data_IF_515871247463
#
_entry.id   IF_515871247463
#
_cell.length_a   1.000
_cell.length_b   1.000
_cell.length_c   1.000
_cell.angle_alpha   90.00
_cell.angle_beta   90.00
_cell.angle_gamma   90.00
#
_symmetry.space_group_name_H-M   'P 1'
#
loop_
_entity.id
_entity.type
_entity.pdbx_description
1 polymer ?
#
# COMPACT_ATOMS: atom_id res chain seq x y z
N UNK A 1 39.27 -18.34 7.78
CA UNK A 1 38.18 -17.70 7.83
C UNK A 1 37.90 -18.02 5.96
N UNK A 2 36.57 -18.80 6.19
CA UNK A 2 36.51 -18.91 4.11
C UNK A 2 35.16 -18.30 4.36
N UNK A 3 35.79 -17.26 3.56
CA UNK A 3 34.86 -16.59 3.42
C UNK A 3 33.23 -17.26 2.31
N UNK A 4 31.88 -17.24 2.52
CA UNK A 4 30.95 -18.03 1.83
C UNK A 4 31.07 -17.18 0.38
N UNK A 5 30.20 -18.15 -0.61
CA UNK A 5 30.31 -17.11 -1.97
C UNK A 5 29.12 -16.45 -1.43
N UNK A 6 29.60 -15.44 -2.03
CA UNK A 6 28.19 -14.50 -1.63
C UNK A 6 27.12 -14.33 -2.73
N UNK A 7 26.02 -14.73 -2.47
CA UNK A 7 25.14 -14.92 -3.21
C UNK A 7 24.49 -13.68 -3.89
N UNK A 8 24.65 -13.17 -4.83
CA UNK A 8 23.97 -12.19 -5.81
C UNK A 8 22.67 -12.38 -5.52
N UNK A 9 21.78 -11.60 -5.02
CA UNK A 9 20.09 -11.43 -5.55
C UNK A 9 19.87 -10.20 -6.19
N UNK A 10 19.44 -10.59 -7.45
CA UNK A 10 19.05 -9.88 -8.64
C UNK A 10 17.44 -9.41 -8.49
N UNK A 11 16.81 -8.18 -8.34
CA UNK A 11 15.52 -8.26 -8.18
C UNK A 11 14.84 -7.05 -9.10
N UNK A 12 14.41 -7.69 -10.60
CA UNK A 12 13.93 -6.61 -11.12
C UNK A 12 12.39 -6.42 -10.97
N UNK A 13 12.70 -4.73 -10.41
CA UNK A 13 11.54 -3.99 -10.52
C UNK A 13 10.26 -3.86 -11.49
N UNK A 14 8.86 -3.58 -11.23
CA UNK A 14 8.11 -3.41 -12.33
C UNK A 14 8.44 -1.84 -12.97
N UNK A 15 9.25 -1.34 -12.50
CA UNK A 15 9.67 -0.37 -13.36
C UNK A 15 10.71 -0.77 -14.70
N UNK A 16 11.23 -2.01 -14.48
CA UNK A 16 12.34 -2.43 -15.21
C UNK A 16 13.77 -2.33 -14.61
N UNK A 17 14.23 -1.36 -13.25
CA UNK A 17 15.16 -1.23 -12.55
C UNK A 17 15.18 -2.63 -11.66
N UNK A 18 17.28 -2.68 -11.89
CA UNK A 18 17.37 -4.00 -11.32
C UNK A 18 17.61 -3.47 -9.95
N UNK A 19 17.88 -4.01 -8.93
CA UNK A 19 18.29 -3.69 -7.20
C UNK A 19 19.04 -5.38 -7.17
N UNK A 20 20.38 -4.66 -6.74
CA UNK A 20 21.25 -6.20 -6.19
C UNK A 20 21.22 -6.23 -5.10
N UNK A 21 21.43 -6.89 -4.42
CA UNK A 21 21.35 -7.43 -2.83
C UNK A 21 22.53 -8.59 -2.70
N UNK A 22 23.14 -8.58 -1.73
CA UNK A 22 24.54 -9.54 -0.91
C UNK A 22 23.86 -10.05 0.67
N UNK A 23 22.60 -9.47 1.15
CA UNK A 23 22.22 -9.77 2.84
C UNK A 23 20.88 -10.67 2.02
N UNK A 24 21.22 -11.63 2.90
CA UNK A 24 19.92 -12.73 2.89
C UNK A 24 19.45 -12.84 4.44
N UNK A 25 18.44 -12.73 4.75
CA UNK A 25 18.10 -12.80 6.40
C UNK A 25 17.25 -13.83 6.50
N UNK A 26 17.47 -15.12 7.10
CA UNK A 26 16.92 -16.28 6.97
C UNK A 26 16.34 -16.54 8.49
N UNK A 27 14.69 -17.64 8.11
CA UNK A 27 13.84 -17.75 8.89
C UNK A 27 13.84 -16.43 10.09
N UNK A 28 13.23 -15.81 9.44
CA UNK A 28 12.63 -14.40 9.73
C UNK A 28 11.33 -14.48 10.48
N UNK A 29 11.15 -13.81 11.97
CA UNK A 29 9.31 -14.16 11.94
C UNK A 29 8.84 -13.14 11.91
N UNK A 30 7.46 -12.87 10.84
CA UNK A 30 6.71 -12.06 10.29
C UNK A 30 5.60 -12.87 11.14
N UNK A 31 4.78 -11.53 11.95
CA UNK A 31 3.85 -11.63 12.51
C UNK A 31 2.66 -11.07 11.24
N UNK A 32 1.36 -12.05 11.83
CA UNK A 32 0.11 -11.72 10.47
C UNK A 32 -1.01 -11.92 11.44
N UNK A 33 -1.90 -11.35 11.80
CA UNK A 33 -2.77 -11.26 12.47
C UNK A 33 -2.54 -12.67 14.24
N UNK A 34 -1.68 -12.19 14.57
CA UNK A 34 -1.45 -12.51 16.12
C UNK A 34 -0.82 -13.66 15.80
N UNK A 35 -0.35 -14.20 14.62
CA UNK A 35 0.55 -15.54 14.77
C UNK A 35 2.05 -15.11 14.01
N UNK A 36 2.67 -16.09 14.17
CA UNK A 36 4.13 -15.96 13.46
C UNK A 36 4.23 -16.75 12.63
N UNK A 37 4.44 -16.24 11.51
CA UNK A 37 5.49 -17.26 10.38
C UNK A 37 6.26 -16.86 10.09
N UNK A 38 7.49 -17.70 9.16
CA UNK A 38 8.85 -17.51 9.10
C UNK A 38 8.77 -17.53 7.45
N UNK A 39 9.98 -16.69 7.50
CA UNK A 39 10.51 -16.58 5.99
C UNK A 39 12.08 -16.23 5.70
N UNK A 40 12.64 -16.88 4.96
CA UNK A 40 13.88 -16.16 4.20
C UNK A 40 13.64 -14.89 3.41
N UNK A 41 14.03 -13.70 3.75
CA UNK A 41 13.98 -12.38 3.32
C UNK A 41 15.22 -11.98 2.72
N UNK A 42 15.19 -11.04 1.35
CA UNK A 42 16.37 -10.67 0.77
C UNK A 42 16.27 -8.72 1.34
N UNK A 43 17.08 -8.54 1.61
CA UNK A 43 17.11 -7.01 2.23
C UNK A 43 17.77 -6.15 0.95
N UNK A 44 16.17 -4.97 0.39
CA UNK A 44 16.21 -4.49 -0.45
C UNK A 44 16.09 -2.92 -0.31
N UNK A 45 16.52 -2.14 -0.63
CA UNK A 45 17.06 -0.56 -0.23
C UNK A 45 15.38 0.36 -0.90
N UNK A 46 14.43 0.14 -0.49
CA UNK A 46 13.13 -0.08 -0.77
C UNK A 46 12.38 1.14 0.20
N UNK A 47 12.33 2.19 0.17
CA UNK A 47 11.91 3.04 1.56
C UNK A 47 10.34 3.10 1.48
N UNK A 48 9.73 2.37 1.20
CA UNK A 48 8.35 2.57 0.54
C UNK A 48 7.91 1.26 1.45
N UNK A 49 8.23 0.39 1.14
CA UNK A 49 8.61 -0.85 1.80
C UNK A 49 8.76 -1.67 2.70
N UNK A 50 8.39 -2.29 4.32
CA UNK A 50 9.15 -2.63 5.12
C UNK A 50 9.11 -4.32 4.68
N UNK A 51 8.47 -4.68 4.09
CA UNK A 51 8.44 -6.12 4.02
C UNK A 51 7.64 -6.81 2.40
N UNK A 52 8.48 -7.52 1.30
CA UNK A 52 7.19 -7.74 0.28
C UNK A 52 7.80 -9.47 0.27
N UNK A 53 6.19 -10.47 0.67
CA UNK A 53 6.06 -11.67 1.02
C UNK A 53 5.76 -12.18 -0.87
N UNK A 54 6.75 -12.96 -0.92
CA UNK A 54 6.34 -13.09 -2.88
C UNK A 54 5.70 -14.90 -2.58
N UNK A 55 5.64 -15.20 -3.57
CA UNK A 55 4.93 -16.41 -4.18
C UNK A 55 5.64 -18.12 -2.74
N UNK A 56 6.95 -18.28 -3.14
CA UNK A 56 7.32 -18.94 -2.09
C UNK A 56 7.06 -18.95 -0.85
N UNK A 57 6.69 -17.52 -0.01
CA UNK A 57 6.12 -17.38 1.15
C UNK A 57 4.30 -17.69 1.44
N UNK A 58 3.85 -17.57 0.30
CA UNK A 58 2.28 -17.28 -0.04
C UNK A 58 2.38 -18.88 -0.22
N UNK A 59 2.92 -20.07 -1.27
CA UNK A 59 2.80 -21.02 -1.13
C UNK A 59 3.47 -21.99 -0.27
N UNK A 60 4.21 -21.74 0.72
CA UNK A 60 4.72 -22.81 1.88
C UNK A 60 3.49 -22.34 3.08
N UNK A 61 2.92 -21.47 3.05
CA UNK A 61 1.73 -21.39 4.30
C UNK A 61 -0.39 -21.89 3.31
N UNK A 62 -0.20 -21.99 2.21
CA UNK A 62 -1.51 -22.57 1.42
C UNK A 62 -2.03 -21.42 1.18
N UNK A 63 -1.35 -20.02 1.00
CA UNK A 63 -2.10 -18.91 0.79
C UNK A 63 -3.13 -18.76 -0.06
N UNK A 64 -4.39 -18.73 -0.26
CA UNK A 64 -5.25 -18.07 -0.85
C UNK A 64 -5.98 -16.56 -0.80
N UNK A 65 -5.30 -15.44 -1.71
CA UNK A 65 -5.96 -14.28 -1.75
C UNK A 65 -7.29 -14.14 -2.48
N UNK A 66 -8.61 -13.67 -1.66
CA UNK A 66 -9.42 -13.25 -1.63
C UNK A 66 -9.72 -11.91 -2.44
N UNK A 67 -8.88 -11.01 -3.43
CA UNK A 67 -9.02 -9.71 -3.75
C UNK A 67 -10.11 -8.61 -3.34
N UNK A 68 -11.32 -9.51 -4.00
CA UNK A 68 -12.76 -8.22 -3.22
C UNK A 68 -13.29 -8.48 -2.40
N UNK A 69 -12.58 -9.60 -1.65
CA UNK A 69 -12.67 -9.68 -0.06
C UNK A 69 -12.15 -8.42 1.03
N UNK A 70 -10.80 -8.15 0.24
CA UNK A 70 -9.33 -8.03 0.33
C UNK A 70 -8.92 -8.86 2.04
N UNK A 71 -8.87 -10.00 1.54
CA UNK A 71 -8.59 -11.00 2.33
C UNK A 71 -7.73 -12.04 2.41
N UNK A 72 -6.46 -12.30 2.90
CA UNK A 72 -5.69 -13.36 2.40
C UNK A 72 -5.65 -14.60 3.86
N UNK A 73 -6.05 -15.72 3.13
CA UNK A 73 -6.26 -16.93 4.12
C UNK A 73 -4.86 -17.95 3.69
N UNK A 74 -4.73 -18.03 5.14
CA UNK A 74 -3.45 -19.10 5.51
C UNK A 74 -3.81 -20.16 6.23
N UNK A 75 -2.94 -21.43 5.31
CA UNK A 75 -3.43 -22.75 5.89
C UNK A 75 -2.31 -23.67 6.18
N UNK A 76 -1.29 -23.00 7.40
CA UNK A 76 -0.27 -23.75 7.27
C UNK A 76 -0.43 -25.35 7.75
N UNK A 77 0.37 -26.32 7.46
CA UNK A 77 0.87 -27.27 7.55
C UNK A 77 0.92 -27.73 8.97
N UNK A 78 -0.41 -28.74 9.65
CA UNK A 78 -0.48 -28.43 10.76
C UNK A 78 -0.59 -27.85 11.93
N UNK A 79 -1.47 -26.32 11.37
CA UNK A 79 -1.71 -25.15 12.12
C UNK A 79 -3.21 -25.33 11.63
N UNK A 80 -4.52 -24.50 12.72
CA UNK A 80 -5.30 -24.40 12.24
C UNK A 80 -5.37 -22.86 11.19
N UNK A 81 -5.94 -23.26 10.35
CA UNK A 81 -6.20 -21.92 8.98
C UNK A 81 -6.51 -20.63 10.00
N UNK A 82 -6.34 -19.57 9.51
CA UNK A 82 -6.46 -18.45 9.66
C UNK A 82 -6.65 -17.17 8.53
N UNK A 83 -6.92 -15.87 9.00
CA UNK A 83 -6.66 -15.41 8.14
C UNK A 83 -6.25 -13.51 8.26
N UNK A 84 -5.79 -12.94 7.17
CA UNK A 84 -5.52 -11.34 7.56
C UNK A 84 -6.75 -10.76 6.41
N UNK A 85 -7.35 -9.75 7.13
CA UNK A 85 -8.22 -9.16 6.44
C UNK A 85 -7.30 -7.32 6.48
N UNK A 86 -7.20 -7.21 5.24
CA UNK A 86 -6.82 -5.68 5.07
C UNK A 86 -7.56 -4.74 5.36
N UNK A 87 -6.80 -3.77 5.61
CA UNK A 87 -7.79 -2.36 6.54
C UNK A 87 -8.77 -2.49 5.38
N UNK A 88 -10.15 -1.74 6.06
CA UNK A 88 -11.25 -1.29 5.00
C UNK A 88 -10.23 0.22 4.87
N UNK A 89 -10.69 0.44 3.29
CA UNK A 89 -10.32 2.02 2.98
C UNK A 89 -11.19 2.64 3.97
N UNK A 90 -10.22 3.58 4.92
CA UNK A 90 -11.31 4.65 5.62
C UNK A 90 -12.22 5.10 5.26
N UNK A 91 -13.69 5.02 5.18
CA UNK A 91 -14.66 5.54 4.56
C UNK A 91 -13.67 6.62 3.61
N UNK A 92 -14.07 7.07 2.11
CA UNK A 92 -14.13 7.46 1.22
C UNK A 92 -13.77 9.22 2.10
N UNK A 93 -13.38 9.84 2.03
CA UNK A 93 -13.61 11.30 2.12
C UNK A 93 -15.03 11.93 1.21
N UNK A 94 -15.90 12.23 2.72
CA UNK A 94 -17.16 12.75 2.06
C UNK A 94 -16.93 13.36 1.10
N UNK A 95 -17.18 13.20 -0.52
CA UNK A 95 -17.37 13.76 -1.29
C UNK A 95 -19.01 14.44 -1.29
N UNK A 96 -19.68 15.76 -1.71
CA UNK A 96 -20.96 16.14 -1.75
C UNK A 96 -20.88 16.69 -2.50
N UNK A 97 -22.19 16.42 -3.33
CA UNK A 97 -22.59 16.69 -5.25
C UNK A 97 -22.64 18.19 -4.78
N UNK A 98 -22.52 19.59 -5.76
CA UNK A 98 -22.47 20.94 -5.53
C UNK A 98 -24.19 21.31 -5.86
N UNK A 99 -24.87 20.33 -5.64
CA UNK A 99 -26.85 20.29 -5.47
C UNK A 99 -27.00 19.84 -3.96
N UNK A 100 -26.32 19.04 -3.31
CA UNK A 100 -26.45 18.50 -2.33
C UNK A 100 -25.73 19.87 -1.16
N UNK A 101 -24.81 20.58 -1.34
CA UNK A 101 -23.86 21.81 -1.26
C UNK A 101 -24.94 22.72 -0.66
N UNK A 102 -25.52 22.93 -2.22
CA UNK A 102 -26.69 23.83 -2.35
C UNK A 102 -27.99 24.20 -1.20
N UNK A 103 -28.41 22.79 -1.27
CA UNK A 103 -29.64 22.41 -0.41
C UNK A 103 -29.17 22.46 0.65
N UNK A 104 -28.01 22.29 1.27
CA UNK A 104 -27.39 22.46 2.98
C UNK A 104 -27.51 23.99 3.08
N UNK A 105 -26.79 24.90 2.03
CA UNK A 105 -26.69 26.17 2.46
C UNK A 105 -28.17 26.96 2.34
N UNK A 106 -28.80 26.70 1.44
CA UNK A 106 -30.33 26.83 1.72
C UNK A 106 -31.17 26.85 2.75
N UNK A 107 -30.60 25.28 3.64
CA UNK A 107 -30.87 25.02 5.64
C UNK A 107 -30.28 25.79 6.23
N UNK A 108 -29.39 26.70 5.92
CA UNK A 108 -28.71 27.72 7.13
C UNK A 108 -27.51 26.89 7.18
N UNK A 109 -26.72 25.99 7.05
CA UNK A 109 -25.68 25.57 6.75
C UNK A 109 -24.29 26.71 6.47
N UNK A 110 -23.54 27.20 7.37
CA UNK A 110 -22.28 27.59 6.93
C UNK A 110 -21.22 27.18 5.88
N UNK A 111 -20.93 27.79 4.62
CA UNK A 111 -20.09 27.09 3.62
C UNK A 111 -18.69 28.18 3.71
N UNK A 112 -17.72 27.37 3.24
CA UNK A 112 -16.58 28.03 2.96
C UNK A 112 -15.83 27.78 1.64
N UNK A 113 -15.45 28.62 0.31
CA UNK A 113 -14.59 28.52 -0.65
C UNK A 113 -13.52 28.45 -0.37
N UNK A 114 -12.92 27.52 -0.86
CA UNK A 114 -11.40 27.24 -0.84
C UNK A 114 -10.68 27.12 -2.42
N UNK A 115 -9.78 28.17 -2.42
CA UNK A 115 -9.45 28.06 -3.96
C UNK A 115 -8.09 27.29 -3.72
N UNK A 116 -7.99 26.46 -4.84
CA UNK A 116 -6.13 26.30 -5.05
C UNK A 116 -5.60 26.81 -6.58
N UNK A 117 -4.37 27.26 -5.89
CA UNK A 117 -3.85 28.23 -6.97
C UNK A 117 -2.20 26.96 -7.04
N UNK A 118 -2.27 26.47 -8.67
CA UNK A 118 -1.00 25.71 -8.80
C UNK A 118 0.32 26.89 -8.76
N UNK A 119 1.43 26.63 -7.88
CA UNK A 119 1.96 27.78 -8.06
C UNK A 119 3.30 27.46 -9.30
N UNK A 120 3.46 26.57 -9.59
CA UNK A 120 4.40 26.32 -10.85
C UNK A 120 3.99 26.05 -12.06
N UNK A 121 3.00 27.00 -12.00
CA UNK A 121 2.13 27.63 -13.80
C UNK A 121 2.12 29.12 -13.47
N UNK A 122 2.79 30.25 -13.12
CA UNK A 122 2.27 31.33 -12.64
C UNK A 122 3.17 32.17 -13.87
N UNK A 123 3.04 31.78 -15.52
CA UNK A 123 2.81 32.50 -16.46
C UNK A 123 1.70 32.83 -17.45
N UNK A 124 0.96 33.63 -16.76
CA UNK A 124 -0.13 34.31 -16.96
C UNK A 124 -1.86 33.63 -17.82
N UNK A 125 -2.66 33.80 -17.28
CA UNK A 125 -3.82 33.92 -17.60
C UNK A 125 -4.62 35.04 -16.21
N UNK A 126 -5.05 36.02 -16.74
CA UNK A 126 -6.17 36.58 -16.31
C UNK A 126 -7.43 36.74 -16.13
N UNK A 127 -7.85 36.53 -14.99
CA UNK A 127 -9.04 35.77 -14.51
C UNK A 127 -10.22 36.97 -14.77
N UNK A 128 -11.30 36.54 -15.22
CA UNK A 128 -12.19 37.72 -15.49
C UNK A 128 -13.24 37.42 -14.85
N UNK A 129 -14.17 38.38 -14.03
CA UNK A 129 -15.03 38.16 -12.40
C UNK A 129 -16.54 37.51 -13.06
N UNK A 130 -16.48 35.99 -13.07
CA UNK A 130 -18.11 35.51 -13.12
C UNK A 130 -19.23 36.41 -12.20
N UNK A 131 -19.75 37.46 -12.38
CA UNK A 131 -20.73 37.79 -11.40
C UNK A 131 -22.21 37.15 -11.50
N UNK A 132 -22.33 36.76 -10.24
CA UNK A 132 -23.43 35.79 -9.71
C UNK A 132 -24.94 36.81 -9.65
#
# INVERSE_FOLDING_TARGET
MSGSPGYNFLTTLPSGEVMTSTHLLRVVPVKISERELYSDLIMLDMPDYDVILGMDFLSKYDASIECRKRRVVFQPEAEVKFEFIGEPKKRTKKFLSAIKAQKMLVKGCTGYLAHIVDTEQDRGQNLEEVRV
#
